data_IF_603456042517
#
_entry.id   IF_603456042517
#
_cell.length_a   1.000
_cell.length_b   1.000
_cell.length_c   1.000
_cell.angle_alpha   90.00
_cell.angle_beta   90.00
_cell.angle_gamma   90.00
#
_symmetry.space_group_name_H-M   'P 1'
#
loop_
_entity.id
_entity.type
_entity.pdbx_description
1 polymer ?
#
# COMPACT_ATOMS: atom_id res chain seq x y z
N UNK A 1 11.74 -20.40 6.62
CA UNK A 1 11.75 -18.47 6.30
C UNK A 1 11.41 -17.78 7.72
N UNK A 2 11.83 -17.99 9.02
CA UNK A 2 11.27 -17.23 10.59
C UNK A 2 12.30 -16.81 11.17
N UNK A 3 13.53 -15.96 10.96
CA UNK A 3 14.42 -15.48 11.59
C UNK A 3 14.97 -13.84 12.12
N UNK A 4 14.01 -13.18 11.53
CA UNK A 4 14.31 -11.37 10.92
C UNK A 4 13.27 -10.64 11.26
N UNK A 5 12.37 -10.46 11.71
CA UNK A 5 11.00 -9.61 12.26
C UNK A 5 11.47 -9.14 13.26
N UNK A 6 11.50 -8.44 13.58
CA UNK A 6 11.94 -7.80 15.07
C UNK A 6 10.61 -6.40 15.13
N UNK A 7 9.70 -7.41 16.04
CA UNK A 7 8.51 -6.57 16.42
C UNK A 7 8.97 -5.80 17.77
N UNK A 8 7.76 -4.59 17.78
CA UNK A 8 7.90 -3.47 18.72
C UNK A 8 6.62 -3.01 18.93
N UNK A 9 5.82 -2.88 20.21
CA UNK A 9 4.76 -2.21 20.54
C UNK A 9 4.61 -1.11 20.28
N UNK A 10 3.36 -1.04 19.18
CA UNK A 10 3.16 0.45 18.66
C UNK A 10 3.00 1.54 19.62
N UNK A 11 2.86 2.76 18.95
CA UNK A 11 3.46 3.88 20.33
C UNK A 11 4.63 3.44 21.26
N UNK A 12 5.38 3.18 20.80
CA UNK A 12 6.84 2.86 21.87
C UNK A 12 7.92 3.18 20.82
N UNK A 13 8.94 3.45 22.13
CA UNK A 13 10.89 3.83 21.27
C UNK A 13 10.77 2.68 20.07
N UNK A 14 11.20 3.37 19.48
CA UNK A 14 12.05 2.90 17.78
C UNK A 14 13.07 1.60 18.80
N UNK A 15 12.76 0.29 18.20
CA UNK A 15 14.28 -0.02 19.18
C UNK A 15 15.44 -0.29 18.06
N UNK A 16 15.37 -0.60 16.64
CA UNK A 16 16.17 -0.93 16.01
C UNK A 16 17.24 0.38 16.12
N UNK A 17 18.22 0.26 14.97
CA UNK A 17 19.40 1.45 14.56
C UNK A 17 18.77 2.23 13.51
N UNK A 18 19.29 3.85 13.33
CA UNK A 18 19.46 4.37 12.34
C UNK A 18 20.73 5.03 12.08
N UNK A 19 21.21 4.00 11.21
CA UNK A 19 22.60 4.42 10.76
C UNK A 19 22.59 5.26 9.68
N UNK A 20 23.57 6.08 9.50
CA UNK A 20 23.73 6.64 8.24
C UNK A 20 23.56 6.01 6.89
N UNK A 21 23.84 4.59 6.88
CA UNK A 21 23.75 3.76 5.97
C UNK A 21 22.98 2.49 6.08
N UNK A 22 22.44 1.51 4.97
CA UNK A 22 22.05 0.33 5.21
C UNK A 22 22.21 -0.86 6.23
N UNK A 23 23.66 -0.98 6.13
CA UNK A 23 24.60 -1.68 6.51
C UNK A 23 24.94 -1.67 8.08
N UNK A 24 24.45 0.00 8.32
CA UNK A 24 24.81 0.60 10.03
C UNK A 24 23.39 0.40 10.28
N UNK A 25 22.17 0.10 9.77
CA UNK A 25 20.87 0.25 10.46
C UNK A 25 20.29 -1.35 10.43
N UNK A 26 19.57 -1.45 11.74
CA UNK A 26 18.80 -2.45 11.72
C UNK A 26 17.29 -2.48 11.54
N UNK A 27 16.77 -3.34 11.10
CA UNK A 27 15.02 -2.97 10.78
C UNK A 27 14.15 -3.29 12.44
N UNK A 28 13.46 -2.72 12.75
CA UNK A 28 11.78 -3.04 13.64
C UNK A 28 10.88 -2.50 12.65
N UNK A 29 9.88 -3.10 12.82
CA UNK A 29 8.01 -3.00 12.69
C UNK A 29 7.26 -3.05 13.63
N UNK A 30 6.63 -2.22 13.54
CA UNK A 30 5.38 -1.69 14.22
C UNK A 30 4.63 -3.05 14.96
N UNK A 31 4.50 -4.18 15.64
CA UNK A 31 3.76 -5.28 15.95
C UNK A 31 2.07 -4.79 15.15
N UNK A 32 1.80 -5.29 14.09
CA UNK A 32 0.29 -5.58 13.97
C UNK A 32 -0.52 -5.76 14.71
N UNK A 33 -1.49 -4.74 14.95
CA UNK A 33 -2.86 -4.74 15.90
C UNK A 33 -3.56 -5.35 14.88
N UNK A 34 -4.56 -6.27 15.48
CA UNK A 34 -5.14 -7.97 14.91
C UNK A 34 -6.56 -6.69 15.06
N UNK A 35 -7.14 -7.16 13.63
CA UNK A 35 -8.47 -6.67 13.17
C UNK A 35 -9.05 -7.47 14.37
N UNK A 36 -10.76 -6.78 14.64
CA UNK A 36 -11.56 -7.52 15.55
C UNK A 36 -12.52 -7.77 14.29
N UNK A 37 -13.14 -9.28 14.88
CA UNK A 37 -14.06 -10.11 14.27
C UNK A 37 -14.98 -9.31 13.42
N UNK A 38 -15.32 -9.57 12.09
CA UNK A 38 -16.64 -8.86 11.77
C UNK A 38 -15.74 -7.26 11.06
N UNK A 39 -14.77 -7.18 11.22
CA UNK A 39 -14.25 -5.83 10.03
C UNK A 39 -13.64 -6.74 8.82
N UNK A 40 -13.58 -5.32 7.79
CA UNK A 40 -13.72 -5.66 6.73
C UNK A 40 -12.05 -5.70 6.00
N UNK A 41 -11.79 -6.67 5.28
CA UNK A 41 -10.21 -6.24 4.81
C UNK A 41 -10.11 -4.93 3.91
N UNK A 42 -9.23 -4.43 4.18
CA UNK A 42 -8.57 -3.44 3.42
C UNK A 42 -7.60 -3.74 2.62
N UNK A 43 -7.26 -3.54 1.01
CA UNK A 43 -6.37 -3.67 0.30
C UNK A 43 -6.32 -2.31 -0.21
N UNK A 44 -4.97 -2.13 -0.22
CA UNK A 44 -4.28 -0.56 -0.35
C UNK A 44 -3.26 -0.57 -1.59
N UNK A 45 -3.12 -0.10 -2.92
CA UNK A 45 -2.37 -0.42 -4.10
C UNK A 45 -1.81 0.80 -4.49
N UNK A 46 -0.53 1.44 -4.74
CA UNK A 46 -0.06 2.30 -4.58
C UNK A 46 0.62 1.93 -5.98
N UNK A 47 0.20 2.88 -7.30
CA UNK A 47 0.92 2.64 -8.37
C UNK A 47 1.94 4.17 -8.55
N UNK A 48 3.07 3.69 -8.59
CA UNK A 48 4.00 4.57 -8.65
C UNK A 48 3.73 5.39 -9.59
N UNK A 49 4.49 7.05 -10.18
CA UNK A 49 4.45 7.55 -11.47
C UNK A 49 3.46 6.77 -12.15
N UNK A 50 2.06 6.84 -11.51
CA UNK A 50 0.99 6.67 -12.60
C UNK A 50 0.19 7.49 -12.91
N UNK A 51 -0.22 8.48 -14.13
CA UNK A 51 -0.67 8.78 -14.31
C UNK A 51 -2.32 8.70 -15.13
N UNK A 52 -3.64 9.59 -15.13
CA UNK A 52 -4.32 9.15 -16.09
C UNK A 52 -4.69 8.34 -17.18
N UNK A 53 -3.72 9.05 -18.15
CA UNK A 53 -3.29 8.06 -19.58
C UNK A 53 -2.94 6.88 -19.29
N UNK A 54 -2.26 6.32 -18.13
CA UNK A 54 -1.95 5.31 -18.47
C UNK A 54 -2.94 3.75 -18.45
N UNK A 55 -4.44 4.30 -18.02
CA UNK A 55 -5.33 3.40 -17.03
C UNK A 55 -6.79 3.14 -18.41
N UNK A 56 -6.92 2.07 -18.98
CA UNK A 56 -7.91 1.71 -19.93
C UNK A 56 -9.38 2.85 -19.48
N UNK A 57 -9.52 2.22 -18.09
CA UNK A 57 -10.75 3.05 -17.58
C UNK A 57 -10.72 4.59 -17.20
N UNK A 58 -9.85 5.02 -17.66
CA UNK A 58 -9.98 6.34 -18.15
C UNK A 58 -9.66 6.91 -19.83
N UNK A 59 -9.57 5.98 -20.60
CA UNK A 59 -9.41 5.95 -22.25
C UNK A 59 -8.15 5.82 -22.73
N UNK A 60 -7.04 5.22 -22.15
CA UNK A 60 -6.06 5.12 -22.12
C UNK A 60 -5.72 3.97 -23.88
N UNK A 61 -4.94 3.48 -24.66
CA UNK A 61 -5.36 2.60 -25.27
C UNK A 61 -4.31 1.25 -24.88
N UNK A 62 -3.88 1.85 -23.39
CA UNK A 62 -2.91 0.28 -22.81
C UNK A 62 -3.74 -0.47 -22.33
N UNK A 63 -4.45 -1.61 -22.58
CA UNK A 63 -5.12 -2.79 -21.47
C UNK A 63 -5.09 -3.13 -20.77
N UNK A 64 -5.90 -2.50 -19.27
CA UNK A 64 -5.78 -2.45 -17.86
C UNK A 64 -6.85 -3.34 -17.72
N UNK A 65 -7.14 -4.52 -18.22
CA UNK A 65 -8.58 -5.68 -17.62
C UNK A 65 -8.74 -5.60 -16.71
N UNK A 66 -8.01 -5.77 -15.53
CA UNK A 66 -8.25 -5.75 -13.69
C UNK A 66 -8.33 -4.67 -13.40
N UNK A 67 -7.69 -3.88 -13.88
CA UNK A 67 -8.11 -2.19 -13.33
C UNK A 67 -9.58 -1.61 -13.27
N UNK A 68 -9.76 -1.98 -15.18
CA UNK A 68 -11.09 -1.72 -15.67
C UNK A 68 -12.38 -2.20 -15.25
N UNK A 69 -12.24 -3.89 -14.98
CA UNK A 69 -13.21 -4.37 -13.72
C UNK A 69 -13.56 -4.13 -12.10
N UNK A 70 -12.48 -3.83 -11.99
CA UNK A 70 -12.52 -3.26 -10.89
C UNK A 70 -12.83 -1.93 -10.61
N UNK A 71 -12.70 -1.24 -11.45
CA UNK A 71 -13.81 0.50 -11.88
C UNK A 71 -14.79 0.51 -12.22
N UNK A 72 -15.29 -0.67 -13.68
CA UNK A 72 -16.17 -0.79 -13.52
C UNK A 72 -17.36 -1.48 -12.04
N UNK A 73 -16.72 -2.28 -11.12
CA UNK A 73 -17.34 -2.87 -9.93
C UNK A 73 -17.59 -1.75 -8.81
N UNK A 74 -16.84 -0.88 -8.63
CA UNK A 74 -17.20 0.28 -7.99
C UNK A 74 -16.94 1.56 -7.85
N UNK A 75 -16.09 2.35 -7.37
CA UNK A 75 -15.92 3.82 -6.98
C UNK A 75 -14.78 4.00 -8.19
N UNK A 76 -15.11 4.72 -9.34
CA UNK A 76 -14.09 5.69 -9.86
C UNK A 76 -14.04 7.08 -9.71
N UNK A 77 -12.82 8.07 -8.94
CA UNK A 77 -12.74 9.09 -9.07
C UNK A 77 -11.96 9.60 -10.12
N UNK A 78 -12.09 10.51 -10.95
CA UNK A 78 -11.98 11.62 -11.48
C UNK A 78 -11.94 13.09 -11.48
N UNK A 79 -11.15 13.83 -11.95
CA UNK A 79 -11.40 15.80 -12.03
C UNK A 79 -12.47 15.17 -13.20
N UNK A 80 -13.60 15.73 -12.24
CA UNK A 80 -14.68 16.81 -12.87
C UNK A 80 -14.01 18.12 -12.36
N UNK A 81 -13.81 19.05 -13.89
CA UNK A 81 -14.64 20.40 -13.97
C UNK A 81 -16.14 19.54 -14.19
N UNK A 82 -17.30 20.32 -13.90
CA UNK A 82 -18.23 20.53 -14.52
C UNK A 82 -18.49 20.41 -16.12
#
# INVERSE_FOLDING_TARGET
MSRYLREYKPKTTFPGVIGRTVDQSSPAWPKPLPAKEGTPNVLFSVLDDTGFGQFGCYGSPIQTPNLDALAANGLRYNIAAD
#
